data_IF_675458790392
#
_entry.id   IF_675458790392
#
_cell.length_a   1.000
_cell.length_b   1.000
_cell.length_c   1.000
_cell.angle_alpha   90.00
_cell.angle_beta   90.00
_cell.angle_gamma   90.00
#
_symmetry.space_group_name_H-M   'P 1'
#
loop_
_entity.id
_entity.type
_entity.pdbx_description
1 polymer ?
#
# COMPACT_ATOMS: atom_id res chain seq x y z
N UNK A 1 -12.06 14.51 2.19
CA UNK A 1 -12.44 15.08 4.15
C UNK A 1 -13.14 15.89 4.76
N UNK A 2 -14.48 16.29 3.21
CA UNK A 2 -16.17 16.80 3.85
C UNK A 2 -16.57 16.16 4.61
N UNK A 3 -16.39 14.69 5.34
CA UNK A 3 -16.96 13.71 6.05
C UNK A 3 -16.90 13.86 7.46
N UNK A 4 -15.53 14.74 7.47
CA UNK A 4 -15.89 14.70 9.31
C UNK A 4 -15.38 16.38 9.66
N UNK A 5 -15.91 16.93 10.73
CA UNK A 5 -15.56 18.19 11.34
C UNK A 5 -14.61 18.01 12.02
N UNK A 6 -13.11 18.37 11.06
CA UNK A 6 -11.67 18.64 11.40
C UNK A 6 -11.37 19.53 12.35
N UNK A 7 -10.65 20.15 13.46
CA UNK A 7 -10.09 21.32 13.62
C UNK A 7 -9.10 21.84 13.26
N UNK A 8 -8.87 22.71 13.42
CA UNK A 8 -7.95 23.92 12.19
C UNK A 8 -6.44 22.59 12.93
N UNK A 9 -6.12 21.88 14.09
CA UNK A 9 -4.74 21.37 14.19
C UNK A 9 -4.82 20.26 12.83
N UNK A 10 -6.15 19.19 13.57
CA UNK A 10 -5.88 18.34 12.07
C UNK A 10 -6.31 18.29 10.88
N UNK A 11 -6.66 19.65 10.13
CA UNK A 11 -7.06 19.85 9.07
C UNK A 11 -5.54 20.49 8.41
N UNK A 12 -4.41 21.18 9.44
CA UNK A 12 -3.40 21.35 8.87
C UNK A 12 -2.21 20.00 8.94
N UNK A 13 -2.36 19.26 9.48
CA UNK A 13 -1.90 18.16 9.54
C UNK A 13 -2.48 17.03 8.71
N UNK A 14 -3.04 16.74 8.46
CA UNK A 14 -3.65 16.21 7.44
C UNK A 14 -3.84 16.27 6.15
N UNK A 15 -3.91 17.83 5.83
CA UNK A 15 -3.54 18.43 4.30
C UNK A 15 -2.29 18.20 3.88
N UNK A 16 -1.52 17.74 4.46
CA UNK A 16 0.35 17.52 4.22
C UNK A 16 0.58 15.68 4.10
N UNK A 17 -0.33 14.92 3.83
CA UNK A 17 -0.41 14.08 3.80
C UNK A 17 -0.51 13.93 2.10
N UNK A 18 0.20 13.30 1.46
CA UNK A 18 0.55 12.48 0.04
C UNK A 18 0.39 10.92 0.35
N UNK A 19 -0.27 10.21 -0.81
CA UNK A 19 -0.23 8.92 -0.90
C UNK A 19 0.01 8.60 -2.49
N UNK A 20 0.62 7.05 -2.05
CA UNK A 20 0.82 6.28 -3.40
C UNK A 20 -0.24 5.75 -3.53
N UNK A 21 0.00 5.05 -5.13
CA UNK A 21 -1.05 4.26 -5.86
C UNK A 21 -0.76 2.80 -5.11
N UNK A 22 -2.11 1.94 -5.23
CA UNK A 22 -1.93 0.68 -5.45
C UNK A 22 -2.99 -0.09 -5.86
N UNK A 23 -2.38 -0.98 -7.11
CA UNK A 23 -3.29 -1.83 -7.28
C UNK A 23 -3.27 -3.75 -6.63
N UNK A 24 -4.66 -4.43 -6.29
CA UNK A 24 -4.29 -5.23 -5.49
C UNK A 24 -4.80 -6.16 -6.13
N UNK A 25 -4.51 -7.70 -6.76
CA UNK A 25 -5.67 -8.33 -7.07
C UNK A 25 -4.90 -10.07 -7.45
N UNK A 26 -5.89 -10.39 -8.12
CA UNK A 26 -5.42 -11.98 -8.66
C UNK A 26 -5.34 -11.81 -10.36
N UNK A 27 -4.05 -12.91 -10.66
CA UNK A 27 -3.92 -12.54 -12.03
C UNK A 27 -3.86 -14.59 -12.82
N UNK A 28 -4.41 -14.92 -13.67
CA UNK A 28 -4.39 -16.24 -13.98
C UNK A 28 -2.81 -16.46 -15.47
N UNK A 29 -1.60 -16.55 -14.97
CA UNK A 29 -0.33 -16.42 -15.29
C UNK A 29 0.07 -18.01 -15.75
N UNK A 30 -0.41 -18.11 -16.66
CA UNK A 30 0.21 -19.44 -17.96
C UNK A 30 1.32 -19.38 -17.78
N UNK A 31 1.61 -20.78 -17.72
CA UNK A 31 2.93 -21.37 -17.23
C UNK A 31 4.23 -20.80 -16.24
N UNK A 32 3.49 -20.20 -15.45
CA UNK A 32 4.00 -19.86 -13.88
C UNK A 32 3.54 -20.74 -13.03
N UNK A 33 4.51 -21.30 -12.41
CA UNK A 33 4.47 -22.60 -11.57
C UNK A 33 5.07 -22.40 -9.78
N UNK A 34 5.65 -21.03 -10.03
CA UNK A 34 6.35 -20.61 -8.66
C UNK A 34 6.36 -19.52 -8.33
N UNK A 35 5.83 -19.24 -7.36
CA UNK A 35 6.39 -17.63 -6.61
C UNK A 35 7.61 -16.72 -7.22
N UNK A 36 7.22 -15.71 -7.27
CA UNK A 36 8.13 -14.55 -8.17
C UNK A 36 8.34 -13.45 -7.31
N UNK A 37 9.29 -13.25 -6.73
CA UNK A 37 8.90 -11.78 -5.80
C UNK A 37 10.86 -10.94 -6.34
N UNK A 38 9.75 -9.60 -7.00
CA UNK A 38 10.67 -8.46 -7.57
C UNK A 38 11.76 -8.29 -6.17
N UNK A 39 13.02 -8.44 -5.99
CA UNK A 39 13.78 -8.21 -4.98
C UNK A 39 14.82 -6.97 -5.52
N UNK A 40 14.10 -6.01 -6.28
CA UNK A 40 15.11 -4.97 -7.04
C UNK A 40 16.73 -4.83 -6.66
N UNK A 41 17.15 -5.83 -6.80
CA UNK A 41 18.39 -6.39 -6.87
C UNK A 41 19.62 -5.32 -7.43
N UNK A 42 19.15 -4.36 -8.50
CA UNK A 42 19.88 -3.38 -8.98
C UNK A 42 19.39 -2.25 -8.53
N UNK A 43 18.61 -2.01 -7.44
CA UNK A 43 18.58 -0.46 -7.06
C UNK A 43 19.34 -0.66 -5.78
N UNK A 44 19.39 0.69 -5.39
CA UNK A 44 20.57 0.95 -4.24
C UNK A 44 19.94 0.48 -3.10
N UNK A 45 18.32 0.51 -2.42
CA UNK A 45 17.32 0.20 -1.72
C UNK A 45 17.60 -1.23 -1.37
N UNK A 46 17.86 -2.19 -2.69
CA UNK A 46 17.63 -3.66 -2.95
C UNK A 46 16.19 -4.11 -2.41
N UNK A 47 15.30 -2.63 -3.64
CA UNK A 47 13.74 -2.85 -3.20
C UNK A 47 13.23 -2.37 -4.64
N UNK A 48 12.22 -3.02 -5.03
CA UNK A 48 11.51 -3.10 -5.99
C UNK A 48 11.67 -1.24 -6.14
N UNK A 49 11.50 -1.01 -7.62
CA UNK A 49 11.14 0.21 -8.26
C UNK A 49 9.43 0.62 -8.31
N UNK A 50 8.95 1.40 -8.28
CA UNK A 50 7.87 1.59 -8.76
C UNK A 50 7.91 2.55 -9.70
N UNK A 51 6.74 2.53 -10.57
CA UNK A 51 5.32 1.91 -10.91
C UNK A 51 6.23 0.49 -11.31
N UNK A 52 5.63 -0.77 -10.35
CA UNK A 52 6.28 -2.07 -10.52
C UNK A 52 5.48 -2.92 -9.58
N UNK A 53 5.43 -4.06 -10.25
CA UNK A 53 4.80 -5.77 -9.30
C UNK A 53 5.43 -5.68 -8.41
N UNK A 54 5.21 -5.50 -6.66
CA UNK A 54 6.02 -6.60 -6.14
C UNK A 54 6.79 -7.90 -6.04
N UNK A 55 4.90 -8.49 -6.39
CA UNK A 55 5.44 -10.26 -6.39
C UNK A 55 4.49 -10.34 -7.14
N UNK A 56 4.52 -11.71 -7.71
CA UNK A 56 3.56 -12.68 -8.32
C UNK A 56 3.36 -14.00 -7.44
N UNK A 57 2.90 -13.92 -5.99
CA UNK A 57 2.92 -15.06 -5.01
C UNK A 57 1.75 -16.01 -5.29
N UNK A 58 1.80 -17.42 -5.63
CA UNK A 58 0.89 -18.46 -5.29
C UNK A 58 -0.10 -18.20 -4.17
N UNK A 59 -1.64 -17.70 -4.96
CA UNK A 59 -2.29 -18.06 -3.69
C UNK A 59 -3.17 -19.28 -3.36
N UNK A 60 -2.26 -20.29 -3.65
CA UNK A 60 -2.83 -21.46 -3.64
C UNK A 60 -3.77 -22.27 -4.38
N UNK A 61 -4.06 -21.43 -5.24
CA UNK A 61 -5.26 -21.81 -6.38
C UNK A 61 -3.97 -22.28 -7.73
N UNK A 62 -4.80 -23.46 -8.22
CA UNK A 62 -3.77 -23.47 -9.60
C UNK A 62 -3.79 -22.24 -10.65
N UNK A 63 -2.66 -22.24 -11.11
CA UNK A 63 -2.65 -20.96 -11.90
C UNK A 63 -2.52 -19.85 -11.40
N UNK A 64 -3.29 -19.66 -10.29
CA UNK A 64 -3.78 -18.14 -9.67
C UNK A 64 -2.56 -17.72 -9.05
N UNK A 65 -2.32 -16.42 -8.95
CA UNK A 65 -0.98 -15.74 -8.50
C UNK A 65 -2.35 -14.23 -8.43
N UNK A 66 -1.42 -14.15 -6.63
CA UNK A 66 -2.03 -12.45 -5.93
C UNK A 66 -0.56 -11.43 -6.35
N UNK A 67 -0.88 -10.31 -6.82
CA UNK A 67 -0.18 -9.18 -7.18
C UNK A 67 -0.94 -8.05 -6.44
N UNK A 68 0.37 -7.31 -6.12
CA UNK A 68 0.70 -6.16 -5.90
C UNK A 68 1.20 -5.31 -7.00
N UNK A 69 0.75 -3.93 -7.57
CA UNK A 69 1.37 -2.95 -8.39
C UNK A 69 0.67 -2.09 -7.38
N UNK A 70 2.62 -1.19 -7.35
CA UNK A 70 2.43 0.14 -6.80
C UNK A 70 2.65 1.30 -7.89
N UNK A 71 2.13 2.74 -7.18
CA UNK A 71 2.27 3.89 -7.80
C UNK A 71 2.99 5.01 -7.23
N UNK A 72 3.65 5.94 -7.94
CA UNK A 72 4.49 7.40 -6.97
C UNK A 72 3.23 7.71 -6.72
N UNK A 73 2.23 7.85 -7.38
CA UNK A 73 0.85 9.06 -7.40
C UNK A 73 -0.25 8.25 -6.99
N UNK A 74 -1.48 8.91 -6.98
CA UNK A 74 -3.03 8.52 -7.20
C UNK A 74 -3.42 8.81 -8.83
N UNK A 75 -2.50 9.33 -9.77
CA UNK A 75 -2.73 9.24 -11.08
C UNK A 75 -2.66 8.25 -11.79
N UNK A 76 -3.64 7.09 -11.82
CA UNK A 76 -3.06 6.01 -12.40
C UNK A 76 -5.06 5.35 -12.19
N UNK A 77 -4.75 4.18 -13.20
CA UNK A 77 -5.81 3.68 -13.44
C UNK A 77 -5.26 2.13 -13.23
N UNK A 78 -6.75 1.32 -12.99
CA UNK A 78 -6.39 0.09 -13.12
C UNK A 78 -5.54 -0.62 -14.49
N UNK A 79 -6.19 0.41 -15.64
CA UNK A 79 -5.52 -0.52 -16.78
C UNK A 79 -3.98 -0.31 -16.94
N UNK A 80 -3.69 0.77 -16.40
CA UNK A 80 -2.53 0.98 -15.93
C UNK A 80 -1.52 0.05 -15.52
N UNK A 81 -1.97 -0.54 -14.12
CA UNK A 81 -1.24 -1.89 -13.68
C UNK A 81 -1.84 -3.00 -14.39
N UNK A 82 -2.31 -3.11 -15.29
CA UNK A 82 -2.79 -4.47 -16.05
C UNK A 82 -1.53 -4.31 -17.39
N UNK A 83 -1.15 -2.69 -17.60
CA UNK A 83 -0.14 -2.94 -19.05
C UNK A 83 1.03 -3.33 -18.04
N UNK A 84 1.16 -2.65 -17.37
CA UNK A 84 2.74 -2.55 -16.05
C UNK A 84 3.25 -4.25 -16.36
N UNK A 85 1.88 -5.30 -15.45
CA UNK A 85 2.06 -6.55 -15.65
C UNK A 85 2.02 -7.46 -16.52
N UNK A 86 1.50 -6.85 -18.38
CA UNK A 86 2.05 -7.63 -19.74
C UNK A 86 3.41 -7.07 -19.82
N UNK A 87 3.83 -5.92 -19.27
CA UNK A 87 5.19 -5.11 -20.06
C UNK A 87 6.35 -6.45 -18.80
N UNK A 88 6.28 -6.70 -17.30
CA UNK A 88 7.11 -7.33 -16.26
C UNK A 88 7.01 -8.76 -17.27
N UNK A 89 5.97 -9.19 -17.48
CA UNK A 89 6.05 -10.68 -17.77
C UNK A 89 6.07 -10.67 -19.43
N UNK A 90 6.80 -9.73 -20.30
CA UNK A 90 7.26 -9.89 -21.40
C UNK A 90 8.89 -9.82 -21.26
N UNK A 91 9.49 -9.45 -20.25
CA UNK A 91 10.74 -9.32 -19.53
C UNK A 91 10.69 -10.73 -18.74
N UNK A 92 10.06 -11.34 -18.08
CA UNK A 92 10.56 -12.50 -17.54
C UNK A 92 10.27 -13.26 -18.55
N UNK A 93 9.50 -13.39 -19.83
CA UNK A 93 9.55 -14.22 -21.02
C UNK A 93 10.91 -14.73 -21.32
N UNK A 94 11.43 -13.13 -21.94
CA UNK A 94 13.33 -12.71 -22.33
C UNK A 94 13.83 -13.13 -21.65
N UNK A 95 13.61 -13.11 -20.50
CA UNK A 95 15.01 -14.09 -19.32
C UNK A 95 14.28 -15.81 -19.61
N UNK A 96 13.54 -16.60 -20.23
CA UNK A 96 13.26 -17.80 -19.82
C UNK A 96 12.16 -18.16 -18.76
N UNK A 97 12.10 -17.08 -18.29
CA UNK A 97 10.89 -17.16 -16.87
C UNK A 97 9.64 -17.72 -16.71
N UNK A 98 9.08 -17.14 -18.00
CA UNK A 98 7.65 -17.46 -18.17
C UNK A 98 7.47 -17.99 -20.32
N UNK A 99 6.37 -18.88 -20.23
CA UNK A 99 6.40 -18.58 -21.73
C UNK A 99 6.13 -17.15 -22.76
N UNK A 100 6.98 -17.74 -24.25
CA UNK A 100 6.62 -16.14 -24.96
C UNK A 100 5.52 -15.59 -25.17
N UNK A 101 4.65 -16.07 -24.99
CA UNK A 101 3.12 -15.36 -25.10
C UNK A 101 2.38 -15.22 -23.66
N UNK A 102 2.72 -15.90 -22.56
CA UNK A 102 2.33 -15.13 -21.26
C UNK A 102 1.52 -13.76 -21.04
N UNK A 103 2.18 -12.85 -21.67
CA UNK A 103 1.90 -11.47 -21.27
C UNK A 103 0.29 -11.43 -21.94
N UNK A 104 0.42 -11.95 -23.26
CA UNK A 104 -1.07 -11.70 -24.00
C UNK A 104 -2.30 -13.15 -23.59
N UNK A 105 -1.78 -13.64 -22.85
CA UNK A 105 -2.43 -14.77 -22.33
C UNK A 105 -3.55 -15.23 -21.25
N UNK A 106 -2.38 -13.96 -20.09
CA UNK A 106 -2.54 -13.22 -18.60
C UNK A 106 -3.77 -12.56 -18.60
N UNK A 107 -4.88 -13.55 -17.81
CA UNK A 107 -6.02 -12.69 -17.47
C UNK A 107 -6.20 -12.27 -15.59
N UNK A 108 -7.02 -11.40 -15.86
CA UNK A 108 -7.08 -10.99 -14.13
C UNK A 108 -8.99 -11.16 -13.91
N UNK A 109 -9.04 -12.11 -13.07
CA UNK A 109 -9.65 -12.62 -12.19
C UNK A 109 -10.22 -11.59 -11.38
N UNK A 110 -9.67 -11.52 -10.47
CA UNK A 110 -9.96 -9.82 -9.66
C UNK A 110 -8.88 -8.95 -9.60
N UNK A 111 -9.07 -7.53 -9.91
CA UNK A 111 -8.48 -6.61 -9.44
C UNK A 111 -9.15 -5.10 -8.70
N UNK A 112 -8.50 -4.48 -7.61
CA UNK A 112 -9.11 -3.62 -7.07
C UNK A 112 -8.26 -2.38 -6.84
N UNK A 113 -8.41 -1.01 -7.23
CA UNK A 113 -7.31 0.20 -6.55
C UNK A 113 -7.67 -0.07 -5.43
N UNK A 114 -6.53 0.36 -4.62
CA UNK A 114 -6.56 0.62 -3.29
C UNK A 114 -6.46 1.93 -2.74
N UNK A 115 -5.92 3.05 -3.50
CA UNK A 115 -5.96 4.33 -3.19
C UNK A 115 -7.04 4.46 -2.38
N UNK A 116 -6.42 5.42 -1.45
CA UNK A 116 -5.34 5.98 -0.92
C UNK A 116 -4.48 5.06 -0.34
N UNK A 117 -2.75 4.43 -0.61
CA UNK A 117 -2.26 4.00 -0.31
C UNK A 117 -1.05 4.62 0.64
N UNK A 118 -0.52 3.95 1.88
CA UNK A 118 0.53 4.22 2.27
C UNK A 118 0.89 6.00 2.30
N UNK A 119 -0.26 6.46 3.30
CA UNK A 119 -0.57 8.19 3.77
C UNK A 119 1.31 8.40 3.89
N UNK A 120 1.63 9.00 3.54
CA UNK A 120 3.15 9.67 3.83
C UNK A 120 3.23 11.52 3.70
N UNK A 121 4.41 11.99 4.71
CA UNK A 121 5.08 13.07 4.13
C UNK A 121 6.51 13.39 3.39
N UNK A 122 6.48 14.69 3.74
CA UNK A 122 7.68 14.82 3.04
C UNK A 122 8.67 15.10 3.80
N UNK A 123 10.31 14.49 3.55
CA UNK A 123 11.06 14.27 4.72
C UNK A 123 11.51 15.73 5.39
N UNK A 124 11.25 16.58 4.83
CA UNK A 124 11.22 17.47 5.65
C UNK A 124 10.30 18.18 6.55
N UNK A 125 9.09 17.68 6.29
CA UNK A 125 8.10 17.37 7.13
C UNK A 125 8.28 16.37 7.78
N UNK A 126 8.80 15.40 7.89
CA UNK A 126 9.42 14.74 8.88
C UNK A 126 10.37 15.09 10.05
N UNK A 127 10.96 15.99 9.47
CA UNK A 127 12.54 16.98 10.24
C UNK A 127 11.82 17.65 10.97
N UNK A 128 10.69 18.59 10.44
CA UNK A 128 9.73 19.19 11.03
C UNK A 128 8.91 18.76 12.45
N UNK A 129 9.08 17.38 12.51
CA UNK A 129 8.29 16.75 13.81
C UNK A 129 6.70 16.65 13.13
N UNK A 130 6.21 16.06 11.79
CA UNK A 130 5.48 16.21 11.62
C UNK A 130 4.75 14.84 12.34
N UNK A 131 5.05 13.92 12.48
CA UNK A 131 4.66 12.94 13.70
C UNK A 131 4.73 13.12 14.79
N UNK A 132 5.36 13.84 15.62
CA UNK A 132 5.42 14.36 17.13
C UNK A 132 4.29 14.97 16.90
N UNK A 133 3.67 15.74 16.28
CA UNK A 133 2.62 16.53 16.34
C UNK A 133 1.26 15.62 16.13
N UNK A 134 1.36 14.89 14.89
CA UNK A 134 0.20 14.08 14.88
C UNK A 134 -0.06 12.92 15.68
N UNK A 135 0.97 12.66 16.64
CA UNK A 135 0.83 11.84 17.83
C UNK A 135 -0.35 12.60 19.12
N UNK A 136 0.46 13.73 18.88
CA UNK A 136 -0.51 14.67 19.82
C UNK A 136 -2.07 14.93 19.77
N UNK A 137 -2.99 14.59 18.61
CA UNK A 137 -4.15 14.47 18.14
C UNK A 137 -4.92 13.47 18.95
N UNK A 138 -4.02 12.26 19.72
CA UNK A 138 -5.11 11.11 20.34
C UNK A 138 -5.18 11.89 21.69
N UNK A 139 -6.85 11.61 21.80
CA UNK A 139 -7.48 12.56 22.81
C UNK A 139 -7.97 13.98 22.66
N UNK A 140 -7.63 14.94 21.46
CA UNK A 140 -7.65 16.35 20.97
C UNK A 140 -9.38 16.09 20.96
N UNK A 141 -9.87 16.98 21.68
CA UNK A 141 -11.53 17.08 21.11
C UNK A 141 -12.02 15.48 21.50
N UNK A 142 -11.47 14.88 22.47
CA UNK A 142 -12.44 14.02 22.38
C UNK A 142 -12.27 12.70 21.03
N UNK A 143 -11.38 12.89 20.30
CA UNK A 143 -11.08 12.18 18.94
C UNK A 143 -9.74 11.63 19.47
N UNK A 144 -9.86 9.76 18.77
CA UNK A 144 -9.02 9.81 18.91
C UNK A 144 -8.73 8.47 17.32
N UNK A 145 -7.34 8.41 16.85
CA UNK A 145 -7.48 8.05 15.80
C UNK A 145 -6.28 7.36 15.35
N UNK A 146 -7.15 6.64 13.95
CA UNK A 146 -6.13 4.80 14.22
C UNK A 146 -6.65 4.73 12.76
N UNK A 147 -5.98 3.64 12.01
CA UNK A 147 -5.54 2.66 11.01
C UNK A 147 -4.02 2.97 10.65
N UNK A 148 -3.97 2.80 9.23
CA UNK A 148 -3.05 2.65 8.69
C UNK A 148 -1.93 3.69 9.11
N UNK A 149 -2.74 5.01 8.81
CA UNK A 149 -1.52 6.16 8.49
C UNK A 149 -1.23 6.54 9.62
N UNK A 150 -1.90 5.62 11.31
CA UNK A 150 -0.98 5.98 12.69
C UNK A 150 -0.07 4.51 12.84
N UNK A 151 -0.92 3.31 12.03
CA UNK A 151 0.35 2.21 12.28
C UNK A 151 1.37 1.61 11.74
N UNK A 152 0.92 1.92 10.24
CA UNK A 152 1.35 0.99 8.98
C UNK A 152 -0.03 -0.03 8.31
N UNK A 153 0.43 0.00 6.92
CA UNK A 153 -0.25 -0.99 6.38
C UNK A 153 -0.49 -2.60 6.81
N UNK A 154 -0.23 -2.67 8.11
CA UNK A 154 -0.44 -4.26 8.45
C UNK A 154 -1.20 -4.27 10.29
N UNK A 155 -2.42 -5.41 9.46
CA UNK A 155 -3.87 -5.66 10.82
C UNK A 155 -2.97 -5.51 12.03
N UNK A 156 -2.32 -6.57 12.25
CA UNK A 156 -0.91 -6.81 13.47
C UNK A 156 -0.83 -5.31 14.27
N UNK A 157 0.07 -4.72 13.10
CA UNK A 157 0.31 -3.27 13.62
C UNK A 157 -0.74 -2.08 14.07
N UNK A 158 -1.94 -2.66 13.59
CA UNK A 158 -3.04 -1.69 13.76
C UNK A 158 -3.88 -2.19 15.08
N UNK A 159 -3.84 -3.20 15.08
CA UNK A 159 -4.14 -3.90 16.76
C UNK A 159 -3.10 -3.26 17.37
N UNK A 160 -1.85 -3.66 17.44
CA UNK A 160 -1.59 -3.08 18.44
C UNK A 160 -1.12 -1.41 18.93
N UNK A 161 -1.49 -0.67 17.83
CA UNK A 161 -1.79 0.93 18.15
C UNK A 161 -2.84 0.77 18.77
N UNK A 162 -3.93 0.30 18.54
CA UNK A 162 -5.34 -0.26 19.32
C UNK A 162 -5.40 0.11 20.45
N UNK A 163 -4.36 -1.27 21.05
CA UNK A 163 -4.91 -2.01 22.52
C UNK A 163 -3.63 -1.02 23.17
N UNK A 164 -2.41 -0.53 22.26
CA UNK A 164 -1.75 0.44 23.56
C UNK A 164 -1.31 1.63 23.19
N UNK A 165 -2.20 2.22 22.41
CA UNK A 165 -2.25 4.07 22.41
C UNK A 165 -3.93 4.50 22.79
N UNK A 166 -4.66 3.76 21.50
CA UNK A 166 -5.79 4.34 21.67
C UNK A 166 -6.58 3.57 22.91
N UNK A 167 -6.96 2.66 22.75
CA UNK A 167 -8.11 2.36 24.29
C UNK A 167 -7.70 2.86 25.20
N UNK A 168 -6.13 2.71 26.32
CA UNK A 168 -5.68 3.28 27.09
C UNK A 168 -6.38 4.59 27.44
N UNK A 169 -5.73 5.51 26.25
CA UNK A 169 -6.08 6.96 25.81
C UNK A 169 -7.53 7.21 26.50
N UNK A 170 -8.38 6.67 25.73
CA UNK A 170 -10.17 6.54 25.77
C UNK A 170 -10.49 6.03 27.08
N UNK A 171 -10.04 5.41 27.66
CA UNK A 171 -10.35 4.53 29.31
C UNK A 171 -9.98 6.16 30.27
N UNK A 172 -8.28 5.98 30.32
CA UNK A 172 -8.51 7.41 30.94
C UNK A 172 -9.15 8.68 30.99
N UNK A 173 -9.48 9.36 29.76
CA UNK A 173 -10.21 10.09 29.60
C UNK A 173 -11.67 9.77 30.03
N UNK A 174 -11.96 8.57 30.17
CA UNK A 174 -13.68 8.15 30.36
C UNK A 174 -13.23 7.89 32.04
N UNK A 175 -13.01 8.37 32.61
CA UNK A 175 -12.41 7.44 33.92
C UNK A 175 -12.34 5.90 34.15
N UNK A 176 -12.27 5.19 33.29
CA UNK A 176 -12.34 3.67 33.70
C UNK A 176 -11.09 2.98 33.44
#
# INVERSE_FOLDING_TARGET
MRAFDLSEMERKLFSKLSAFGYVAGVADIPGLDVSLQNVGIMTPAKTPMIPGSNAYLSSGSPNQFLLGVAFDNTDYTVADSKSLIRKELTTLARAGAVPADTAKRVTFPYISNHVPYDLHVTGEDIEKGFYTELLKLEGYLNTYWTGAAFAGHNSGLIWKWNDGTVLPALKKDLGI
#
